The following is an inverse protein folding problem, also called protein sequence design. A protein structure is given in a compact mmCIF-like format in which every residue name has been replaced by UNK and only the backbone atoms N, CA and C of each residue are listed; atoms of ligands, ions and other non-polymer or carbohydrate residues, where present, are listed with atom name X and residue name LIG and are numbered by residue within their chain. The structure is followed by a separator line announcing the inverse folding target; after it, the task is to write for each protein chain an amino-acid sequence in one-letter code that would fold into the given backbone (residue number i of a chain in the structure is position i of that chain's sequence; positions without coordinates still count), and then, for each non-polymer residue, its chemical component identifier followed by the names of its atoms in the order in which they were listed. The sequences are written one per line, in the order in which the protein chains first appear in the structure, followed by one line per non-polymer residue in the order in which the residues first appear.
data_IF_356193214570
#
_entry.id   IF_356193214570
#
_cell.length_a   1.000
_cell.length_b   1.000
_cell.length_c   1.000
_cell.angle_alpha   90.00
_cell.angle_beta   90.00
_cell.angle_gamma   90.00
#
_symmetry.space_group_name_H-M   'P 1'
#
loop_
_entity.id
_entity.type
_entity.pdbx_description
1 polymer ?
#
# COMPACT_ATOMS: atom_id res chain seq x y z
N UNK A 1 23.41 5.25 9.75
CA UNK A 1 23.69 3.92 9.18
C UNK A 1 23.89 3.59 7.52
N UNK A 2 24.87 3.53 6.81
CA UNK A 2 24.44 3.30 5.28
C UNK A 2 22.71 3.08 5.22
N UNK A 3 22.35 2.95 3.92
CA UNK A 3 21.71 2.42 3.30
C UNK A 3 21.90 0.77 3.32
N UNK A 4 20.67 0.01 3.93
CA UNK A 4 20.59 -1.88 4.00
C UNK A 4 20.09 -2.23 2.43
N UNK A 5 19.75 -1.11 1.69
CA UNK A 5 19.26 -1.76 0.37
C UNK A 5 19.97 -2.75 -0.30
N UNK A 6 19.54 -3.86 -1.39
CA UNK A 6 20.43 -4.74 -1.51
C UNK A 6 21.42 -3.76 -3.00
N UNK A 7 22.30 -4.15 -3.07
CA UNK A 7 23.06 -3.34 -4.21
C UNK A 7 22.64 -3.66 -5.53
N UNK A 8 22.56 -2.51 -6.53
CA UNK A 8 21.99 -2.65 -8.04
C UNK A 8 20.39 -2.79 -7.60
N UNK A 9 19.51 -2.29 -6.60
CA UNK A 9 18.10 -2.09 -6.55
C UNK A 9 18.22 -0.46 -6.73
N UNK A 10 17.75 -0.23 -7.93
CA UNK A 10 17.11 1.02 -8.50
C UNK A 10 16.20 1.38 -8.26
N UNK A 11 15.31 2.05 -7.56
CA UNK A 11 13.92 2.98 -7.33
C UNK A 11 13.75 3.80 -8.80
N UNK A 12 12.94 3.59 -9.60
CA UNK A 12 12.66 4.41 -10.94
C UNK A 12 11.11 4.58 -10.44
N UNK A 13 10.92 5.45 -10.99
CA UNK A 13 9.48 6.51 -11.05
C UNK A 13 9.07 5.61 -12.58
N UNK A 14 7.93 4.67 -12.44
CA UNK A 14 7.40 4.45 -14.10
C UNK A 14 5.80 5.13 -14.11
N UNK A 15 6.21 5.63 -15.37
CA UNK A 15 4.82 6.12 -15.72
C UNK A 15 4.03 5.27 -16.94
N UNK A 16 3.01 4.89 -15.80
CA UNK A 16 2.09 3.86 -16.35
C UNK A 16 0.42 4.58 -16.60
N UNK A 17 -0.09 4.24 -17.52
CA UNK A 17 -1.50 4.49 -18.02
C UNK A 17 -2.44 3.10 -17.89
N UNK A 18 -3.21 2.79 -17.59
CA UNK A 18 -3.29 1.59 -16.87
C UNK A 18 -4.82 1.24 -18.05
N UNK A 19 -5.57 2.82 -18.48
CA UNK A 19 -6.68 2.80 -19.15
C UNK A 19 -8.18 2.08 -18.96
N UNK A 20 -8.30 2.75 -16.95
CA UNK A 20 -9.43 1.90 -16.77
C UNK A 20 -10.69 2.09 -17.10
N UNK A 21 -11.62 0.87 -17.51
CA UNK A 21 -12.32 0.70 -17.69
C UNK A 21 -13.54 1.02 -16.89
N UNK A 22 -14.55 1.98 -18.17
CA UNK A 22 -15.55 2.59 -17.94
C UNK A 22 -16.71 2.50 -18.28
N UNK A 23 -18.08 1.58 -18.00
CA UNK A 23 -17.80 1.84 -16.50
C UNK A 23 -17.01 0.63 -15.90
N UNK A 24 -16.15 0.77 -14.31
CA UNK A 24 -15.59 -0.37 -14.08
C UNK A 24 -16.09 -1.58 -13.92
N UNK A 25 -15.97 -2.83 -14.02
CA UNK A 25 -16.28 -4.08 -13.17
C UNK A 25 -16.99 -4.12 -11.76
N UNK A 26 -17.90 -3.83 -11.49
CA UNK A 26 -18.55 -3.89 -9.90
C UNK A 26 -18.14 -4.75 -9.14
N UNK A 27 -17.96 -5.91 -9.61
CA UNK A 27 -17.01 -7.10 -9.02
C UNK A 27 -15.96 -7.79 -9.69
N UNK A 28 -14.89 -6.84 -10.32
CA UNK A 28 -13.58 -7.28 -10.90
C UNK A 28 -13.15 -8.29 -10.60
N UNK A 29 -12.81 -8.41 -9.47
CA UNK A 29 -12.54 -9.68 -8.52
C UNK A 29 -12.94 -10.95 -8.53
N UNK A 30 -13.21 -11.40 -9.50
CA UNK A 30 -14.28 -12.92 -10.22
C UNK A 30 -15.68 -12.91 -9.38
N UNK A 31 -16.14 -11.84 -9.84
CA UNK A 31 -17.85 -11.67 -9.38
C UNK A 31 -17.47 -11.70 -7.86
N UNK A 32 -16.75 -11.65 -7.27
CA UNK A 32 -16.67 -11.68 -5.84
C UNK A 32 -16.71 -9.93 -5.20
N UNK A 33 -18.24 -9.95 -4.33
CA UNK A 33 -18.00 -8.47 -4.05
C UNK A 33 -16.95 -8.27 -2.80
N UNK A 34 -16.72 -9.25 -2.15
CA UNK A 34 -15.74 -8.76 -0.51
C UNK A 34 -14.61 -8.99 -1.07
N UNK A 35 -14.11 -9.44 -2.39
CA UNK A 35 -12.63 -9.45 -2.58
C UNK A 35 -12.48 -8.24 -3.69
N UNK A 36 -13.39 -8.05 -4.09
CA UNK A 36 -13.30 -6.28 -5.01
C UNK A 36 -13.82 -5.06 -4.15
N UNK A 37 -14.37 -5.23 -3.25
CA UNK A 37 -14.09 -3.89 -2.15
C UNK A 37 -13.48 -4.01 -0.99
N UNK A 38 -12.82 -4.98 -0.43
CA UNK A 38 -11.74 -4.68 -0.17
C UNK A 38 -10.56 -3.96 -0.80
N UNK A 39 -10.31 -4.63 -1.93
CA UNK A 39 -9.37 -4.00 -2.80
C UNK A 39 -10.00 -2.50 -3.32
N UNK A 40 -11.05 -1.90 -3.23
CA UNK A 40 -11.22 -0.79 -3.85
C UNK A 40 -11.41 0.38 -2.44
N UNK A 41 -11.91 -0.30 -1.60
CA UNK A 41 -11.66 0.17 0.06
C UNK A 41 -10.32 1.25 0.06
N UNK A 42 -9.16 0.08 -0.16
CA UNK A 42 -7.98 0.77 -0.09
C UNK A 42 -7.31 1.52 -0.71
N UNK A 43 -7.58 1.29 -2.00
CA UNK A 43 -7.27 2.29 -2.91
C UNK A 43 -7.90 3.89 -2.98
N UNK A 44 -9.20 3.64 -2.33
CA UNK A 44 -9.45 4.88 -2.05
C UNK A 44 -8.67 5.86 -0.92
N UNK A 45 -8.16 4.99 -0.18
CA UNK A 45 -7.16 5.78 1.17
C UNK A 45 -5.76 6.00 0.80
N UNK A 46 -5.15 5.22 -0.85
CA UNK A 46 -3.98 5.65 -1.13
C UNK A 46 -3.69 6.90 -1.44
N UNK A 47 -4.09 7.93 -1.89
CA UNK A 47 -3.78 9.18 -2.63
C UNK A 47 -3.64 10.08 -1.52
N UNK A 48 -4.22 9.78 -0.44
CA UNK A 48 -4.00 10.87 0.51
C UNK A 48 -3.01 10.24 1.79
N UNK A 49 -2.58 8.84 1.53
CA UNK A 49 -1.36 8.14 2.44
C UNK A 49 -0.47 8.62 1.76
N UNK A 50 -0.30 8.26 0.53
CA UNK A 50 1.02 8.05 0.06
C UNK A 50 1.34 9.81 -0.43
N UNK A 51 0.74 11.01 -0.68
CA UNK A 51 1.07 12.26 -0.06
C UNK A 51 1.58 12.45 1.28
N UNK A 52 0.75 12.27 2.15
CA UNK A 52 1.23 12.05 3.44
C UNK A 52 2.68 11.14 3.92
N UNK A 53 3.05 10.47 2.83
CA UNK A 53 4.19 9.43 3.37
C UNK A 53 5.27 10.46 2.37
N UNK A 54 5.45 10.62 1.48
CA UNK A 54 6.08 11.83 0.58
C UNK A 54 6.12 12.94 1.38
N UNK A 55 5.47 14.21 2.05
CA UNK A 55 5.47 14.92 2.82
C UNK A 55 6.63 14.55 4.18
N UNK A 56 6.03 13.26 4.71
CA UNK A 56 6.99 13.06 5.87
C UNK A 56 8.57 12.79 6.01
N UNK A 57 8.25 11.45 4.67
CA UNK A 57 10.05 11.54 4.05
C UNK A 57 10.84 13.00 3.50
N UNK A 58 9.80 13.85 2.93
CA UNK A 58 10.62 14.86 2.08
C UNK A 58 10.77 15.60 3.39
N UNK A 59 10.26 15.55 4.37
CA UNK A 59 10.82 16.75 5.71
C UNK A 59 12.02 16.28 6.04
N UNK A 60 12.96 14.70 6.21
CA UNK A 60 14.24 14.85 6.36
C UNK A 60 15.02 14.60 5.37
N UNK A 61 14.79 15.01 4.10
CA UNK A 61 15.38 14.70 3.04
C UNK A 61 17.35 15.28 3.34
N UNK A 62 16.94 16.84 4.13
CA UNK A 62 17.92 17.39 3.55
C UNK A 62 18.72 17.23 5.11
N UNK A 63 18.30 16.12 5.64
CA UNK A 63 19.09 15.31 6.90
C UNK A 63 19.81 14.04 7.03
N UNK A 64 19.66 13.82 5.31
CA UNK A 64 20.15 12.49 5.09
C UNK A 64 21.79 12.38 4.15
N UNK A 65 22.93 12.01 4.52
CA UNK A 65 24.06 12.25 4.35
C UNK A 65 24.45 10.78 3.03
N UNK A 66 24.04 9.91 3.22
CA UNK A 66 23.85 8.52 2.44
C UNK A 66 23.43 9.24 0.97
N UNK A 67 24.72 9.10 -0.11
CA UNK A 67 24.05 9.73 -1.13
C UNK A 67 22.83 8.10 -2.07
N UNK A 68 23.01 7.17 -1.75
CA UNK A 68 22.23 6.13 -2.06
C UNK A 68 20.60 6.49 -1.30
N UNK A 69 20.39 6.43 -0.50
CA UNK A 69 19.09 6.76 0.54
C UNK A 69 18.59 8.51 -0.04
N UNK A 70 19.72 9.37 -0.72
CA UNK A 70 18.95 10.66 -1.37
C UNK A 70 17.99 10.07 -2.41
N UNK A 71 18.93 8.94 -3.22
CA UNK A 71 18.65 8.74 -4.33
C UNK A 71 17.11 8.12 -4.65
N UNK A 72 17.33 7.42 -3.29
CA UNK A 72 15.72 6.43 -2.99
C UNK A 72 14.93 7.04 -2.31
N UNK A 73 15.24 8.22 -1.61
CA UNK A 73 13.74 9.08 -1.73
C UNK A 73 13.46 10.05 -2.77
N UNK A 74 14.48 10.31 -3.38
CA UNK A 74 14.08 10.84 -4.88
C UNK A 74 12.77 9.83 -5.76
N UNK A 75 12.98 8.36 -5.87
CA UNK A 75 12.51 7.60 -6.47
C UNK A 75 11.01 7.07 -5.91
N UNK A 76 11.58 6.91 -4.80
CA UNK A 76 9.83 7.18 -3.84
C UNK A 76 9.37 7.82 -4.05
N UNK A 77 9.45 8.62 -3.69
CA UNK A 77 8.51 10.40 -4.23
C UNK A 77 7.77 10.49 -5.50
N UNK A 78 8.71 9.60 -6.34
CA UNK A 78 8.18 9.95 -7.69
C UNK A 78 7.08 9.01 -8.25
N UNK A 79 7.74 7.48 -7.59
CA UNK A 79 6.34 6.49 -7.53
C UNK A 79 5.26 6.71 -7.32
N UNK A 80 5.54 7.41 -6.19
CA UNK A 80 3.79 7.68 -4.91
C UNK A 80 3.28 8.81 -5.59
N UNK A 81 3.91 9.41 -6.08
CA UNK A 81 3.17 10.65 -7.19
C UNK A 81 2.42 10.04 -8.25
N UNK A 82 3.08 8.71 -8.56
CA UNK A 82 2.08 8.03 -10.02
C UNK A 82 1.30 7.40 -9.21
N UNK A 83 1.48 6.77 -8.03
CA UNK A 83 0.48 5.47 -7.94
C UNK A 83 -0.58 6.44 -7.33
N UNK A 84 -0.19 7.94 -6.78
CA UNK A 84 -1.69 8.53 -6.27
C UNK A 84 -2.54 9.31 -7.64
N UNK A 85 -1.81 9.24 -8.94
CA UNK A 85 -2.53 9.71 -9.70
C UNK A 85 -3.40 8.62 -10.13
N UNK A 86 -3.23 7.39 -10.31
CA UNK A 86 -3.72 6.15 -11.09
C UNK A 86 -4.90 5.84 -9.95
N UNK A 87 -5.05 5.67 -8.61
CA UNK A 87 -5.95 5.21 -7.44
C UNK A 87 -6.64 6.76 -7.50
N UNK A 88 -6.53 7.70 -8.21
CA UNK A 88 -7.32 9.50 -7.91
C UNK A 88 -8.30 8.79 -9.08
N UNK A 89 -7.77 8.45 -10.35
CA UNK A 89 -8.61 7.67 -11.72
C UNK A 89 -9.46 6.78 -10.85
N UNK A 90 -9.25 5.54 -10.16
CA UNK A 90 -9.48 4.72 -9.49
C UNK A 90 -10.82 5.17 -8.70
N UNK A 91 -11.03 5.78 -7.98
CA UNK A 91 -10.98 6.47 -7.05
C UNK A 91 -12.80 7.76 -8.09
N UNK A 92 -12.56 7.66 -9.01
CA UNK A 92 -13.70 8.12 -10.19
C UNK A 92 -14.39 7.37 -10.49
N UNK A 93 -13.86 6.65 -10.70
CA UNK A 93 -14.36 4.91 -11.22
C UNK A 93 -15.37 4.31 -10.49
N UNK A 94 -15.29 4.44 -8.98
CA UNK A 94 -15.77 4.24 -7.73
C UNK A 94 -17.22 4.81 -7.53
N UNK A 95 -17.03 6.31 -8.03
CA UNK A 95 -17.83 7.36 -7.95
C UNK A 95 -18.42 7.54 -8.50
N UNK A 96 -18.20 6.94 -10.00
CA UNK A 96 -19.38 6.91 -11.64
C UNK A 96 -20.64 5.70 -10.90
N UNK A 97 -19.49 4.36 -10.59
CA UNK A 97 -20.80 3.58 -10.09
C UNK A 97 -21.92 3.84 -8.94
N UNK A 98 -21.70 5.25 -8.15
CA UNK A 98 -22.40 5.73 -7.22
C UNK A 98 -22.56 5.02 -5.58
N UNK A 99 -20.89 4.61 -5.68
CA UNK A 99 -20.09 4.96 -4.34
C UNK A 99 -19.82 5.86 -3.98
N UNK A 100 -20.27 6.62 -2.74
CA UNK A 100 -19.66 7.72 -1.69
C UNK A 100 -18.49 7.64 -1.29
N UNK A 101 -17.58 7.42 -2.01
CA UNK A 101 -16.04 7.84 -1.84
C UNK A 101 -15.68 8.95 -1.22
N UNK A 102 -16.28 10.54 -1.37
CA UNK A 102 -16.18 11.20 -0.96
C UNK A 102 -16.22 11.41 0.96
N UNK A 103 -16.66 10.92 1.19
CA UNK A 103 -17.10 9.93 2.53
C UNK A 103 -15.84 9.89 3.24
N UNK A 104 -15.20 8.62 2.54
CA UNK A 104 -14.35 8.12 2.79
C UNK A 104 -12.85 8.74 2.77
N UNK A 105 -12.47 9.75 1.68
CA UNK A 105 -11.27 9.91 1.74
C UNK A 105 -11.37 11.81 2.98
N UNK A 106 -12.39 12.02 3.04
CA UNK A 106 -12.81 13.28 4.07
C UNK A 106 -12.29 13.05 5.35
N UNK A 107 -12.34 11.34 5.55
CA UNK A 107 -12.47 10.71 7.08
C UNK A 107 -10.59 11.01 7.10
N UNK A 108 -10.70 10.72 6.25
CA UNK A 108 -9.08 9.91 5.86
C UNK A 108 -7.78 11.54 5.85
N UNK A 109 -8.24 12.28 4.95
CA UNK A 109 -7.77 13.59 5.43
C UNK A 109 -7.93 14.36 6.74
N UNK A 110 -9.23 14.52 7.22
CA UNK A 110 -9.30 14.70 8.83
C UNK A 110 -8.48 14.04 9.87
N UNK A 111 -8.12 12.68 9.61
CA UNK A 111 -7.26 12.01 10.54
C UNK A 111 -5.32 12.75 10.23
N UNK A 112 -5.18 12.35 9.46
CA UNK A 112 -3.57 13.02 8.34
C UNK A 112 -3.66 14.09 8.87
N UNK A 113 -4.86 15.37 8.59
CA UNK A 113 -4.39 16.67 9.09
C UNK A 113 -4.52 17.13 10.74
N UNK A 114 -5.70 16.04 11.39
CA UNK A 114 -4.45 15.55 12.91
C UNK A 114 -3.50 15.57 13.29
N UNK A 115 -2.58 14.42 12.42
CA UNK A 115 -1.77 13.83 12.97
C UNK A 115 -0.69 14.99 12.22
N UNK A 116 -0.78 15.72 11.16
CA UNK A 116 -0.04 16.65 10.78
C UNK A 116 0.16 18.20 11.51
N UNK A 117 -0.75 18.38 12.21
CA UNK A 117 -1.29 19.20 13.26
C UNK A 117 -0.38 18.96 14.88
N UNK A 118 -0.49 17.61 15.24
CA UNK A 118 -0.37 17.08 16.66
C UNK A 118 1.03 16.10 17.04
N UNK A 119 1.13 15.60 15.44
CA UNK A 119 2.41 15.21 15.60
C UNK A 119 3.52 15.12 15.61
N UNK A 120 4.89 15.27 16.29
CA UNK A 120 5.94 15.70 15.93
C UNK A 120 6.63 15.33 14.32
N UNK A 121 7.67 15.57 13.73
CA UNK A 121 7.71 15.20 12.28
C UNK A 121 8.06 14.12 12.31
N UNK A 122 8.75 13.22 13.36
CA UNK A 122 9.44 11.87 13.85
C UNK A 122 8.08 11.11 14.07
N UNK A 123 6.87 11.25 14.88
CA UNK A 123 6.19 10.44 14.84
C UNK A 123 5.14 10.46 13.50
N UNK A 124 5.15 11.41 12.76
CA UNK A 124 4.69 11.39 11.37
C UNK A 124 5.57 10.13 10.20
N UNK A 125 6.68 10.51 10.06
CA UNK A 125 7.58 9.61 9.72
C UNK A 125 7.46 8.07 10.25
N UNK A 126 7.59 7.96 11.89
CA UNK A 126 6.96 6.73 12.23
C UNK A 126 5.99 5.81 11.61
N UNK A 127 4.70 6.49 11.50
CA UNK A 127 3.54 6.53 10.83
C UNK A 127 3.61 5.56 9.62
N UNK A 128 4.59 6.39 8.60
CA UNK A 128 4.57 6.21 7.57
C UNK A 128 5.70 5.04 7.17
N UNK A 129 6.74 4.64 7.71
CA UNK A 129 7.65 3.40 7.83
C UNK A 129 6.81 2.38 8.14
N UNK A 130 5.69 2.53 9.10
CA UNK A 130 4.89 1.74 9.83
C UNK A 130 3.68 0.80 8.80
N UNK A 131 3.81 2.51 7.56
CA UNK A 131 2.06 1.64 6.95
C UNK A 131 3.04 1.51 5.54
N UNK A 132 4.03 1.90 4.90
CA UNK A 132 4.95 1.24 3.96
C UNK A 132 5.11 -0.33 4.19
N UNK A 133 5.32 -0.75 5.68
CA UNK A 133 5.75 -2.09 6.07
C UNK A 133 4.62 -2.75 5.76
N UNK A 134 3.02 -2.09 6.20
CA UNK A 134 2.01 -2.76 5.65
C UNK A 134 1.71 -2.99 4.61
N UNK A 135 1.90 -2.33 3.42
CA UNK A 135 1.70 -2.50 2.27
C UNK A 135 2.49 -3.00 1.20
N UNK A 136 3.93 -2.86 2.14
CA UNK A 136 5.20 -3.92 1.27
C UNK A 136 4.85 -5.28 1.66
N UNK A 137 4.11 -5.64 2.69
CA UNK A 137 3.83 -7.15 3.29
C UNK A 137 2.63 -7.81 2.46
N UNK A 138 1.57 -7.24 2.08
CA UNK A 138 0.75 -6.81 1.85
C UNK A 138 0.89 -7.38 0.11
N UNK A 139 2.08 -6.33 -0.60
CA UNK A 139 2.26 -6.06 -1.67
C UNK A 139 3.02 -7.78 -1.99
N UNK A 140 4.38 -7.98 -0.98
CA UNK A 140 5.03 -9.67 -1.32
C UNK A 140 3.73 -10.45 -1.67
N UNK A 141 2.94 -10.55 -0.52
CA UNK A 141 2.25 -11.95 -0.33
C UNK A 141 1.23 -11.80 -2.05
N UNK A 142 0.55 -11.05 -2.23
CA UNK A 142 -0.05 -10.70 -3.61
C UNK A 142 1.00 -11.23 -5.09
N UNK A 143 2.03 -10.89 -4.79
CA UNK A 143 2.89 -11.19 -5.98
C UNK A 143 3.81 -12.55 -5.80
N UNK A 144 3.42 -13.41 -4.84
CA UNK A 144 3.84 -14.18 -4.42
C UNK A 144 3.06 -15.60 -5.07
N UNK A 145 1.46 -14.93 -5.22
CA UNK A 145 0.50 -16.06 -5.13
C UNK A 145 -0.64 -15.14 -5.95
N UNK A 146 -0.80 -15.89 -7.39
CA UNK A 146 -1.24 -14.98 -8.31
C UNK A 146 -3.00 -15.79 -8.33
N UNK A 147 -3.36 -16.66 -7.58
CA UNK A 147 -4.87 -17.19 -7.23
C UNK A 147 -5.37 -16.01 -6.55
N UNK A 148 -4.81 -15.33 -5.43
CA UNK A 148 -5.41 -14.47 -5.16
C UNK A 148 -6.38 -13.06 -6.19
N UNK A 149 -5.64 -12.73 -7.03
CA UNK A 149 -6.08 -12.15 -8.23
C UNK A 149 -6.32 -13.12 -9.64
N UNK A 150 -6.58 -14.36 -9.75
CA UNK A 150 -6.56 -15.45 -10.31
C UNK A 150 -7.76 -15.11 -11.56
N UNK A 151 -9.11 -14.45 -11.10
CA UNK A 151 -10.15 -14.60 -11.82
C UNK A 151 -10.10 -12.99 -12.13
N UNK A 152 -9.62 -11.81 -11.65
CA UNK A 152 -9.47 -10.51 -11.63
C UNK A 152 -9.32 -9.94 -13.38
N UNK A 153 -10.57 -8.45 -13.09
CA UNK A 153 -10.22 -8.16 -14.44
C UNK A 153 -9.03 -7.44 -14.81
N UNK A 154 -8.44 -8.37 -16.17
CA UNK A 154 -6.45 -7.76 -16.37
C UNK A 154 -6.22 -6.31 -16.17
N UNK A 155 -7.09 -5.29 -16.26
CA UNK A 155 -6.82 -4.02 -16.02
C UNK A 155 -6.57 -3.78 -14.91
N UNK A 156 -7.31 -4.10 -13.74
CA UNK A 156 -6.96 -3.64 -12.46
C UNK A 156 -6.38 -4.70 -11.74
N UNK A 157 -5.72 -6.18 -12.00
CA UNK A 157 -4.93 -6.88 -11.59
C UNK A 157 -3.55 -6.40 -12.36
N UNK A 158 -3.38 -5.70 -13.13
CA UNK A 158 -1.99 -5.11 -13.91
C UNK A 158 -1.67 -3.72 -12.94
N UNK A 159 -2.52 -2.70 -12.55
CA UNK A 159 -2.26 -1.90 -11.48
C UNK A 159 -2.63 -2.53 -10.55
N UNK A 160 -2.76 -3.48 -9.84
CA UNK A 160 -2.62 -3.86 -8.06
C UNK A 160 -1.43 -4.90 -8.08
N UNK A 161 -0.93 -5.53 -9.26
CA UNK A 161 0.12 -6.02 -9.14
C UNK A 161 1.54 -4.95 -9.68
N UNK A 162 1.20 -3.68 -10.07
CA UNK A 162 2.41 -2.77 -10.94
C UNK A 162 2.74 -1.63 -9.09
N UNK A 163 1.67 -1.96 -8.30
CA UNK A 163 1.76 -0.90 -7.39
C UNK A 163 2.29 -1.65 -6.32
N UNK A 164 1.75 -3.07 -6.51
CA UNK A 164 2.51 -4.27 -5.18
C UNK A 164 4.15 -4.30 -5.23
N UNK A 165 4.47 -4.10 -6.92
CA UNK A 165 5.90 -4.03 -7.29
C UNK A 165 6.40 -2.75 -6.67
N UNK A 166 6.12 -1.70 -6.99
CA UNK A 166 6.62 -0.22 -6.32
C UNK A 166 6.86 -0.46 -4.63
N UNK A 167 5.46 -0.90 -4.38
CA UNK A 167 5.68 -1.15 -2.74
C UNK A 167 6.89 -2.17 -2.38
N UNK A 168 6.92 -3.13 -3.43
CA UNK A 168 8.25 -4.27 -2.91
C UNK A 168 9.87 -2.99 -3.28
N UNK A 169 9.85 -2.32 -3.96
CA UNK A 169 11.19 -1.60 -4.55
C UNK A 169 11.27 -0.55 -3.45
N UNK A 170 10.43 -0.03 -2.72
CA UNK A 170 10.60 0.93 -1.49
C UNK A 170 10.71 0.91 0.04
N UNK A 171 10.25 -0.65 -0.16
CA UNK A 171 10.20 -1.21 1.53
C UNK A 171 10.59 -0.15 2.39
N UNK A 172 12.00 -0.26 2.47
CA UNK A 172 12.60 0.02 3.30
C UNK A 172 12.80 1.29 3.87
N UNK A 173 12.91 2.97 2.41
CA UNK A 173 13.23 3.72 2.21
C UNK A 173 12.72 4.56 3.33
N UNK A 174 11.35 4.42 3.98
CA UNK A 174 10.33 5.30 4.88
C UNK A 174 11.56 4.97 6.67
N UNK A 175 11.69 3.64 6.59
CA UNK A 175 12.26 2.98 7.56
C UNK A 175 13.41 3.65 7.67
N UNK A 176 14.28 3.27 6.95
CA UNK A 176 16.19 3.49 6.77
C UNK A 176 16.51 5.39 7.15
N UNK A 177 15.36 6.15 6.54
CA UNK A 177 15.46 7.64 6.88
C UNK A 177 14.77 7.78 8.32
N UNK A 178 13.85 6.81 8.78
CA UNK A 178 13.30 6.67 10.21
C UNK A 178 14.65 6.47 11.10
N UNK A 179 15.13 5.42 10.72
CA UNK A 179 16.31 4.65 11.66
C UNK A 179 17.85 5.97 11.81
N UNK A 180 18.00 6.65 10.61
CA UNK A 180 18.76 7.81 10.91
C UNK A 180 18.37 8.87 10.98
N UNK A 181 17.33 9.65 11.29
CA UNK A 181 16.87 11.22 11.77
C UNK A 181 16.10 10.82 13.13
N UNK A 182 15.59 9.42 14.02
CA UNK A 182 14.64 8.99 15.28
C UNK A 182 15.54 7.80 15.85
N UNK A 183 15.01 6.76 15.18
CA UNK A 183 15.72 5.70 15.80
C UNK A 183 15.40 5.31 16.99
N UNK A 184 13.99 5.81 17.27
CA UNK A 184 13.18 5.39 18.45
C UNK A 184 12.57 4.06 18.06
N UNK A 185 12.85 2.78 18.57
CA UNK A 185 12.11 1.54 18.45
C UNK A 185 10.36 1.46 19.25
N UNK A 186 10.65 1.90 20.08
CA UNK A 186 9.40 2.18 21.23
C UNK A 186 8.18 3.14 20.02
N UNK A 187 8.65 4.00 20.02
CA UNK A 187 7.71 4.95 18.84
C UNK A 187 7.24 4.34 17.48
N UNK A 188 8.02 3.54 16.85
CA UNK A 188 7.68 3.19 15.92
C UNK A 188 6.88 1.36 15.98
N UNK A 189 7.42 0.91 16.67
CA UNK A 189 6.28 0.15 17.76
C UNK A 189 4.63 0.56 17.86
N UNK A 190 4.57 1.44 18.71
CA UNK A 190 3.54 2.60 18.39
C UNK A 190 3.02 2.80 17.27
N UNK A 191 3.50 3.31 16.55
CA UNK A 191 3.29 3.49 15.23
C UNK A 191 2.96 2.82 14.49
N UNK A 192 2.89 1.35 14.50
CA UNK A 192 2.70 0.39 13.82
C UNK A 192 1.56 -0.39 14.42
N UNK A 193 1.40 -0.42 15.76
CA UNK A 193 -0.21 -0.73 16.41
C UNK A 193 -1.28 0.43 15.92
N UNK A 194 -1.00 1.66 16.13
CA UNK A 194 -1.71 2.71 15.37
C UNK A 194 -2.56 2.50 13.60
N UNK A 195 -1.29 2.50 13.37
CA UNK A 195 -1.57 2.23 11.43
C UNK A 195 -1.79 1.28 11.49
N UNK A 196 -1.67 -0.14 11.77
CA UNK A 196 -2.83 -0.98 11.60
C UNK A 196 -4.49 -0.83 12.00
N UNK A 197 -4.22 -0.48 13.77
CA UNK A 197 -5.92 -0.26 13.73
C UNK A 197 -6.63 0.58 12.77
N UNK A 198 -6.43 1.69 12.35
CA UNK A 198 -7.04 2.79 11.52
C UNK A 198 -6.88 2.26 9.99
N UNK A 199 -5.82 1.72 9.74
CA UNK A 199 -6.11 1.04 8.49
C UNK A 199 -6.92 0.05 8.70
N UNK A 200 -6.56 -0.93 9.37
CA UNK A 200 -7.67 -2.13 9.24
C UNK A 200 -9.43 -1.57 9.68
N UNK A 201 -9.36 -0.26 10.39
CA UNK A 201 -10.95 0.24 10.50
C UNK A 201 -11.20 0.98 9.50
N UNK A 202 -10.44 1.26 8.73
CA UNK A 202 -11.16 2.44 7.81
C UNK A 202 -11.29 1.61 6.54
N UNK A 203 -10.07 0.84 6.29
CA UNK A 203 -10.36 -0.43 5.14
C UNK A 203 -12.18 -1.09 4.93
N UNK A 204 -11.89 -1.59 6.36
CA UNK A 204 -13.23 -2.72 6.72
C UNK A 204 -14.82 -1.70 6.92
N UNK A 205 -14.57 -0.17 6.99
CA UNK A 205 -15.80 0.91 6.55
C UNK A 205 -15.82 0.99 5.37
N UNK A 206 -15.24 0.87 4.67
CA UNK A 206 -14.67 1.19 3.09
C UNK A 206 -15.50 -0.09 2.39
N UNK A 207 -15.14 -1.31 3.01
CA UNK A 207 -16.14 -2.42 2.60
C UNK A 207 -17.14 -2.43 2.81
N UNK A 208 -17.71 -2.31 4.02
CA UNK A 208 -19.02 -2.29 4.68
C UNK A 208 -20.45 -1.57 4.18
N UNK A 209 -19.50 -0.23 3.68
CA UNK A 209 -20.43 1.10 2.67
C UNK A 209 -20.10 0.29 1.31
N UNK A 210 -19.69 -0.39 0.96
CA UNK A 210 -19.71 -0.54 -0.65
C UNK A 210 -20.59 -1.69 -0.93
N UNK A 211 -20.43 -2.71 0.42
CA UNK A 211 -21.06 -4.26 0.61
C UNK A 211 -22.49 -3.14 0.62
N UNK A 212 -22.87 -1.89 1.35
CA UNK A 212 -24.01 -1.86 1.92
C UNK A 212 -25.05 -1.04 0.49
N UNK A 213 -24.02 -0.74 -0.14
CA UNK A 213 -24.33 0.08 -1.36
C UNK A 213 -25.19 -0.71 -2.45
N UNK A 214 -24.39 -2.02 -2.70
CA UNK A 214 -24.55 -3.03 -3.28
C UNK A 214 -25.84 -3.91 -2.76
N UNK A 215 -26.27 -3.73 -1.17
CA UNK A 215 -27.55 -4.14 -0.69
C UNK A 215 -26.71 -5.95 -0.45
N UNK A 216 -25.67 -5.80 -0.29
CA UNK A 216 -24.95 -6.99 0.42
C UNK A 216 -24.47 -7.33 1.71
N UNK A 217 -24.70 -5.75 2.05
CA UNK A 217 -23.73 -5.70 3.92
C UNK A 217 -24.54 -6.43 4.78
N UNK A 218 -26.08 -7.30 4.95
CA UNK A 218 -26.00 -8.14 6.14
C UNK A 218 -25.89 -9.16 5.13
N UNK A 219 -25.54 -9.86 4.18
CA UNK A 219 -25.24 -11.18 3.23
C UNK A 219 -24.13 -11.94 4.09
N UNK A 220 -24.59 -12.93 5.06
CA UNK A 220 -23.27 -13.67 6.14
C UNK A 220 -22.45 -14.06 4.71
N UNK A 221 -23.27 -15.03 3.33
CA UNK A 221 -22.51 -15.89 2.78
C UNK A 221 -21.00 -14.92 2.32
N UNK A 222 -21.19 -13.55 1.83
CA UNK A 222 -20.06 -12.47 1.62
C UNK A 222 -19.44 -12.72 2.40
N UNK A 223 -19.63 -12.43 3.46
CA UNK A 223 -18.96 -11.97 5.09
C UNK A 223 -17.97 -13.23 5.19
N UNK A 224 -18.34 -14.31 5.21
CA UNK A 224 -17.87 -15.86 5.82
C UNK A 224 -16.98 -16.14 4.74
N UNK A 225 -17.59 -15.85 3.63
CA UNK A 225 -16.38 -16.48 2.19
C UNK A 225 -14.89 -15.45 1.80
N UNK A 226 -15.51 -13.81 2.82
CA UNK A 226 -14.75 -12.63 2.54
C UNK A 226 -13.04 -13.29 3.50
N UNK A 227 -14.04 -13.51 4.93
CA UNK A 227 -12.92 -14.23 5.80
C UNK A 227 -12.39 -15.26 5.67
N UNK A 228 -13.05 -16.13 5.06
CA UNK A 228 -11.99 -17.57 4.76
C UNK A 228 -11.34 -17.11 3.30
N UNK A 229 -11.42 -16.57 3.04
CA UNK A 229 -9.97 -15.79 1.83
C UNK A 229 -9.01 -15.12 2.33
N UNK A 230 -9.68 -14.36 3.33
CA UNK A 230 -8.48 -13.59 4.01
C UNK A 230 -7.67 -14.24 4.92
N UNK A 231 -7.89 -15.29 5.82
CA UNK A 231 -7.92 -16.19 7.27
C UNK A 231 -8.17 -17.89 7.26
N UNK A 232 -8.19 -18.10 6.31
CA UNK A 232 -8.67 -19.29 6.14
C UNK A 232 -7.43 -20.22 5.72
N UNK A 233 -6.97 -21.62 5.42
CA UNK A 233 -6.02 -22.02 5.55
C UNK A 233 -4.53 -21.60 4.13
N UNK A 234 -5.45 -21.30 2.87
CA UNK A 234 -4.70 -20.84 1.77
C UNK A 234 -5.47 -19.04 2.12
N UNK A 235 -5.62 -18.46 3.00
CA UNK A 235 -6.14 -17.16 3.00
C UNK A 235 -5.39 -16.26 2.75
N UNK A 236 -5.29 -15.23 2.28
CA UNK A 236 -4.14 -14.32 2.29
C UNK A 236 -3.65 -13.29 2.96
N UNK A 237 -3.92 -13.63 4.26
CA UNK A 237 -3.32 -12.73 5.74
C UNK A 237 -2.57 -13.94 6.44
N UNK A 238 -3.08 -14.53 6.15
CA UNK A 238 -2.37 -15.60 7.34
C UNK A 238 -0.96 -16.05 7.05
N UNK A 239 -0.29 -16.45 6.24
CA UNK A 239 1.15 -15.93 5.80
C UNK A 239 1.88 -15.15 6.13
N UNK A 240 1.17 -13.82 6.01
CA UNK A 240 1.61 -12.33 6.31
C UNK A 240 1.99 -12.59 7.58
N UNK A 241 1.77 -12.83 9.02
CA UNK A 241 0.76 -12.83 10.73
C UNK A 241 2.65 -12.74 10.81
N UNK A 242 3.61 -13.55 10.29
CA UNK A 242 5.29 -14.05 10.94
C UNK A 242 5.54 -12.65 10.47
N UNK A 243 5.72 -12.48 9.30
CA UNK A 243 6.66 -10.75 8.81
C UNK A 243 5.92 -10.00 9.68
N UNK A 244 4.59 -9.44 9.50
CA UNK A 244 4.13 -8.30 10.52
C UNK A 244 4.76 -8.64 11.54
N UNK A 245 4.87 -9.96 12.25
CA UNK A 245 5.08 -9.66 13.81
C UNK A 245 6.75 -9.49 13.95
N UNK A 246 7.31 -9.79 12.51
CA UNK A 246 8.66 -9.98 12.95
C UNK A 246 9.16 -8.14 13.04
N UNK A 247 8.51 -7.17 12.47
CA UNK A 247 8.60 -5.55 13.06
C UNK A 247 8.82 -5.35 14.22
N UNK A 248 7.96 -6.30 14.91
CA UNK A 248 8.37 -5.30 16.22
C UNK A 248 9.62 -6.53 17.28
N UNK A 249 10.49 -7.02 16.48
CA UNK A 249 11.67 -7.40 17.08
C UNK A 249 12.63 -6.07 17.47
N UNK A 250 13.61 -6.45 18.08
CA UNK A 250 14.93 -5.14 18.37
C UNK A 250 15.32 -4.88 17.35
N UNK A 251 15.82 -6.01 16.55
CA UNK A 251 16.75 -5.68 15.45
C UNK A 251 16.37 -5.73 13.88
N UNK A 252 15.45 -5.66 13.82
CA UNK A 252 14.24 -5.84 12.66
C UNK A 252 14.66 -5.19 11.37
N UNK A 253 14.71 -5.47 10.38
CA UNK A 253 15.16 -4.60 9.61
C UNK A 253 13.96 -5.10 8.03
N UNK A 254 13.51 -4.24 7.21
CA UNK A 254 12.45 -4.62 5.57
C UNK A 254 12.92 -5.71 5.00
N UNK A 255 14.58 -5.52 4.69
CA UNK A 255 15.06 -6.28 4.20
C UNK A 255 15.22 -7.33 4.50
N UNK A 256 15.53 -8.04 5.87
CA UNK A 256 15.51 -9.84 6.21
C UNK A 256 14.29 -10.32 5.96
N UNK A 257 13.71 -9.98 5.21
CA UNK A 257 12.47 -10.25 4.45
C UNK A 257 12.77 -10.75 2.97
N UNK A 258 14.02 -11.18 2.63
CA UNK A 258 14.15 -10.70 1.02
C UNK A 258 13.85 -11.52 -0.38
N UNK A 259 13.33 -10.52 -0.64
CA UNK A 259 12.18 -10.74 -2.24
C UNK A 259 12.79 -10.56 -3.21
N UNK A 260 13.94 -10.14 -3.48
CA UNK A 260 14.55 -9.37 -5.00
C UNK A 260 14.29 -10.22 -6.05
N UNK A 261 14.68 -11.80 -5.54
CA UNK A 261 13.95 -12.27 -7.05
C UNK A 261 12.27 -12.55 -7.72
N UNK A 262 11.73 -12.45 -6.43
CA UNK A 262 10.47 -12.02 -7.02
C UNK A 262 10.26 -10.83 -7.83
N UNK A 263 10.55 -9.43 -7.09
CA UNK A 263 11.03 -8.23 -7.44
C UNK A 263 11.30 -8.49 -9.22
N UNK A 264 12.55 -8.64 -9.31
CA UNK A 264 13.24 -8.68 -10.87
C UNK A 264 12.20 -9.63 -11.87
N UNK A 265 11.66 -11.06 -11.21
CA UNK A 265 10.67 -11.62 -12.24
C UNK A 265 9.59 -10.46 -12.70
N UNK A 266 8.92 -9.67 -11.36
CA UNK A 266 7.58 -8.94 -11.49
C UNK A 266 8.20 -7.78 -12.15
N UNK A 267 9.41 -7.18 -12.62
CA UNK A 267 9.80 -6.07 -13.07
C UNK A 267 10.17 -6.80 -14.75
N UNK A 268 9.90 -7.53 -15.15
CA UNK A 268 9.78 -7.73 -16.26
C UNK A 268 8.93 -7.74 -16.96
N UNK A 269 7.69 -8.00 -16.27
CA UNK A 269 6.26 -7.17 -16.91
C UNK A 269 5.66 -6.00 -17.06
N UNK A 270 6.49 -4.98 -16.35
CA UNK A 270 6.66 -3.46 -16.24
C UNK A 270 7.42 -2.49 -16.99
N UNK A 271 9.05 -3.19 -16.97
CA UNK A 271 9.82 -1.84 -17.42
C UNK A 271 10.10 -1.95 -19.18
N UNK A 272 9.55 -3.38 -19.53
CA UNK A 272 9.40 -2.93 -21.16
C UNK A 272 8.40 -2.32 -21.25
N UNK A 273 7.56 -1.90 -20.54
CA UNK A 273 6.24 -0.79 -20.73
C UNK A 273 6.65 0.49 -20.82
N UNK A 274 7.58 0.80 -19.63
CA UNK A 274 7.48 2.16 -19.52
C UNK A 274 8.53 2.93 -20.83
N UNK A 275 9.50 2.40 -21.31
CA UNK A 275 10.11 2.42 -22.58
C UNK A 275 9.33 3.07 -23.86
N UNK A 276 8.26 2.92 -23.78
CA UNK A 276 7.76 3.86 -24.85
C UNK A 276 6.56 4.73 -25.08
N UNK A 277 7.07 5.62 -24.21
CA UNK A 277 5.97 7.00 -24.15
C UNK A 277 6.79 8.01 -24.17
#
# INVERSE_FOLDING_TARGET
MASTTPEGLQIRPRHMDFDLPNPLPRHWNGGDAFKTHLFDAMSVLFPDGERFFIDSVRQFRDRIEDPVLKEQIRGFIGQEGHHSREHLEYSQRLRDLGYDVERFEKRARARIRYTQKKFSPQRQLAATAALEHITAIMADGLLRNDAYMADAHPTLKRLWRWHALEETEHKAVAFDVYNQVCGSRKLLRRAMIMSTFFFVLDTTRGLAHMLKVDGLLWNWRVWRDGIRWMWGKEGVFRPLISTYLDFFKAGFHPWEHNNLDLLHATRVEFDGAASSA
#
